data_IF_478556922983
#
_entry.id   IF_478556922983
#
_cell.length_a   1.000
_cell.length_b   1.000
_cell.length_c   1.000
_cell.angle_alpha   90.00
_cell.angle_beta   90.00
_cell.angle_gamma   90.00
#
_symmetry.space_group_name_H-M   'P 1'
#
loop_
_entity.id
_entity.type
_entity.pdbx_description
1 polymer ?
#
# COMPACT_ATOMS: atom_id res chain seq x y z
N UNK A 1 -16.86 -9.17 -12.63
CA UNK A 1 -14.91 -10.21 -12.43
C UNK A 1 -14.00 -8.34 -12.55
N UNK A 2 -13.93 -7.62 -11.84
CA UNK A 2 -12.66 -6.97 -11.89
C UNK A 2 -12.68 -6.42 -10.54
N UNK A 3 -12.21 -7.13 -9.37
CA UNK A 3 -11.34 -6.34 -8.43
C UNK A 3 -10.25 -6.00 -8.30
N UNK A 4 -9.84 -4.92 -8.98
CA UNK A 4 -9.02 -4.26 -9.80
C UNK A 4 -7.64 -3.91 -8.88
N UNK A 5 -7.00 -4.27 -8.17
CA UNK A 5 -6.45 -3.42 -6.99
C UNK A 5 -5.47 -2.56 -7.91
N UNK A 6 -5.75 -1.68 -8.26
CA UNK A 6 -5.42 -0.50 -8.76
C UNK A 6 -3.94 -0.25 -9.22
N UNK A 7 -2.83 -0.70 -8.62
CA UNK A 7 -1.46 -0.54 -8.64
C UNK A 7 -0.76 -2.24 -8.26
N UNK A 8 0.26 -2.50 -8.81
CA UNK A 8 1.33 -3.53 -8.37
C UNK A 8 2.24 -3.62 -7.64
N UNK A 9 2.30 -1.86 -7.56
CA UNK A 9 3.45 -1.24 -6.78
C UNK A 9 2.76 -0.37 -5.68
N UNK A 10 3.78 -0.19 -4.90
CA UNK A 10 3.49 0.66 -3.14
C UNK A 10 3.77 2.03 -4.19
N UNK A 11 2.50 3.03 -4.16
CA UNK A 11 3.02 4.85 -4.84
C UNK A 11 3.77 5.32 -3.50
N UNK A 12 3.96 4.64 -2.53
CA UNK A 12 4.71 5.82 -1.50
C UNK A 12 6.26 5.46 -1.80
N UNK A 13 6.59 4.34 -1.62
CA UNK A 13 8.04 4.05 -2.05
C UNK A 13 8.43 3.53 -3.51
N UNK A 14 7.46 3.59 -4.83
CA UNK A 14 7.19 3.16 -6.22
C UNK A 14 7.93 2.23 -6.59
N UNK A 15 7.92 1.03 -5.61
CA UNK A 15 8.44 -0.20 -5.56
C UNK A 15 7.27 -1.46 -5.84
N UNK A 16 7.57 -2.44 -6.36
CA UNK A 16 6.80 -3.65 -6.41
C UNK A 16 6.89 -4.42 -5.07
N UNK A 17 5.64 -5.02 -5.21
CA UNK A 17 5.19 -5.75 -3.86
C UNK A 17 5.94 -7.18 -4.11
N UNK A 18 6.88 -7.31 -3.24
CA UNK A 18 7.59 -8.60 -2.92
C UNK A 18 6.94 -9.81 -1.94
N UNK A 19 6.98 -10.94 -2.32
CA UNK A 19 5.82 -12.05 -1.82
C UNK A 19 7.01 -12.00 0.12
N UNK A 20 7.92 -11.68 0.14
CA UNK A 20 8.29 -11.38 1.80
C UNK A 20 7.65 -10.25 2.21
N UNK A 21 7.15 -9.35 1.71
CA UNK A 21 6.46 -8.29 2.25
C UNK A 21 5.35 -7.76 2.98
N UNK A 22 4.35 -7.36 3.95
CA UNK A 22 3.37 -7.44 4.31
C UNK A 22 2.68 -6.35 3.89
N UNK A 23 2.12 -6.39 2.77
CA UNK A 23 1.09 -5.36 2.21
C UNK A 23 0.01 -5.19 3.12
N UNK A 24 -0.86 -3.76 3.20
CA UNK A 24 -1.96 -3.62 3.72
C UNK A 24 -2.95 -3.09 2.69
N UNK A 25 -3.90 -3.66 2.63
CA UNK A 25 -5.17 -2.82 1.48
C UNK A 25 -5.86 -2.12 2.21
N UNK A 26 -6.51 -0.90 1.83
CA UNK A 26 -7.63 0.04 2.36
C UNK A 26 -8.84 -0.65 1.80
N UNK A 27 -9.82 -0.04 2.49
CA UNK A 27 -10.90 -0.12 1.40
C UNK A 27 -11.66 0.01 0.48
N UNK A 28 -10.89 1.04 -0.10
CA UNK A 28 -10.41 1.81 -1.01
C UNK A 28 -10.05 1.09 -2.47
N UNK A 29 -9.56 -0.37 -1.58
CA UNK A 29 -8.91 -1.38 -3.18
C UNK A 29 -7.70 -0.74 -3.44
N UNK A 30 -6.57 0.16 -2.68
CA UNK A 30 -5.32 0.36 -2.87
C UNK A 30 -4.72 -0.53 -1.60
N UNK A 31 -3.79 -0.71 -2.61
CA UNK A 31 -2.54 -1.76 -1.51
C UNK A 31 -0.96 -0.83 -1.24
N UNK A 32 -0.36 -1.38 0.05
CA UNK A 32 0.46 -0.51 -0.30
C UNK A 32 1.38 -1.37 1.16
N UNK A 33 2.81 -0.94 0.77
CA UNK A 33 3.52 -1.51 2.09
C UNK A 33 3.32 -1.27 3.59
N UNK A 34 3.30 -2.50 4.37
CA UNK A 34 2.37 -1.90 5.99
C UNK A 34 3.86 -1.24 6.45
N UNK A 35 5.28 -1.38 5.80
CA UNK A 35 6.36 -0.35 6.21
C UNK A 35 6.29 0.98 5.98
N UNK A 36 5.62 1.15 4.50
CA UNK A 36 4.67 2.24 4.21
C UNK A 36 4.53 3.25 4.47
N UNK A 37 2.76 2.36 4.84
CA UNK A 37 1.40 3.09 5.03
C UNK A 37 1.62 3.37 6.81
N UNK A 38 2.51 2.90 7.34
CA UNK A 38 2.58 3.13 9.11
C UNK A 38 3.13 4.88 8.93
N UNK A 39 4.48 4.71 8.33
CA UNK A 39 5.00 6.48 9.17
C UNK A 39 3.87 7.42 8.05
N UNK A 40 3.32 7.20 6.67
CA UNK A 40 2.40 7.68 5.88
C UNK A 40 1.42 8.39 6.82
N UNK A 41 0.75 7.45 7.38
CA UNK A 41 -0.45 7.79 8.97
C UNK A 41 0.16 8.73 9.80
N UNK A 42 0.83 7.94 10.27
CA UNK A 42 1.69 9.19 11.33
C UNK A 42 1.71 10.18 11.01
N UNK A 43 2.26 10.50 9.86
CA UNK A 43 2.76 12.31 9.23
C UNK A 43 1.36 12.84 9.39
N UNK A 44 0.33 12.50 8.51
CA UNK A 44 -1.31 13.01 8.34
C UNK A 44 -1.90 13.47 9.38
N UNK A 45 -1.50 12.49 10.52
CA UNK A 45 -2.49 13.09 11.91
C UNK A 45 -1.83 14.10 12.69
N UNK A 46 -2.13 15.28 12.24
CA UNK A 46 -1.35 16.56 13.08
C UNK A 46 -2.17 17.98 12.50
#
# INVERSE_FOLDING_TARGET
MQCKVKNSNCVICLEDFYDDEEIAVCPCEHAFHKHCLSPWLQHNCT
#
